data_IF_607167711833
#
_entry.id   IF_607167711833
#
_cell.length_a   1.000
_cell.length_b   1.000
_cell.length_c   1.000
_cell.angle_alpha   90.00
_cell.angle_beta   90.00
_cell.angle_gamma   90.00
#
_symmetry.space_group_name_H-M   'P 1'
#
loop_
_entity.id
_entity.type
_entity.pdbx_description
1 polymer ?
#
# COMPACT_ATOMS: atom_id res chain seq x y z
N UNK A 1 12.51 -29.09 26.44
CA UNK A 1 12.11 -30.13 26.80
C UNK A 1 12.81 -30.98 27.81
N UNK A 2 14.15 -30.35 28.21
CA UNK A 2 14.77 -31.08 29.21
C UNK A 2 14.54 -30.55 30.94
N UNK A 3 14.60 -29.38 31.04
CA UNK A 3 14.07 -28.45 31.98
C UNK A 3 12.69 -28.73 32.35
N UNK A 4 11.78 -28.89 31.26
CA UNK A 4 10.25 -29.64 32.14
C UNK A 4 10.33 -31.28 32.66
N UNK A 5 11.36 -31.78 32.16
CA UNK A 5 11.57 -33.42 32.18
C UNK A 5 11.71 -33.24 33.88
N UNK A 6 12.69 -32.48 34.31
CA UNK A 6 13.69 -32.65 35.42
C UNK A 6 12.88 -31.85 36.58
N UNK A 7 11.78 -31.00 36.16
CA UNK A 7 11.24 -30.57 37.51
C UNK A 7 9.95 -31.40 37.59
N UNK A 8 9.37 -32.13 36.82
CA UNK A 8 8.45 -33.63 36.80
C UNK A 8 9.12 -34.71 37.17
N UNK A 9 10.11 -34.72 37.46
CA UNK A 9 11.42 -35.80 38.01
C UNK A 9 11.36 -36.06 39.18
N UNK A 10 12.19 -34.44 39.78
CA UNK A 10 12.37 -33.92 41.17
C UNK A 10 10.90 -33.97 41.51
N UNK A 11 9.94 -33.67 41.41
CA UNK A 11 8.59 -33.86 42.01
C UNK A 11 7.81 -35.02 42.13
N UNK A 12 8.38 -35.87 41.42
CA UNK A 12 7.60 -37.33 41.20
C UNK A 12 8.50 -37.82 42.59
N UNK A 13 9.84 -37.74 42.96
CA UNK A 13 10.94 -38.26 43.52
C UNK A 13 10.74 -37.91 44.97
N UNK A 14 9.94 -36.50 45.23
CA UNK A 14 9.75 -36.17 46.43
C UNK A 14 8.07 -36.90 46.95
N UNK A 15 7.19 -37.30 46.26
CA UNK A 15 6.36 -37.74 46.35
C UNK A 15 6.07 -39.22 46.72
N UNK A 16 7.31 -40.05 46.27
CA UNK A 16 7.60 -41.61 46.70
C UNK A 16 8.12 -41.04 48.14
N UNK A 17 8.78 -40.78 48.13
CA UNK A 17 9.64 -40.52 49.81
C UNK A 17 9.01 -40.29 50.61
N UNK A 18 7.68 -39.24 50.83
CA UNK A 18 7.09 -38.74 51.03
C UNK A 18 5.67 -40.10 51.98
N UNK A 19 5.76 -40.83 50.81
CA UNK A 19 4.53 -42.07 50.56
C UNK A 19 4.86 -43.01 51.56
N UNK A 20 6.23 -43.23 51.62
CA UNK A 20 7.43 -44.11 52.17
C UNK A 20 7.27 -43.65 53.29
N UNK A 21 7.50 -42.27 53.78
CA UNK A 21 7.88 -41.99 55.01
C UNK A 21 6.49 -42.04 56.53
N UNK A 22 5.20 -41.92 55.36
CA UNK A 22 4.14 -41.72 56.29
C UNK A 22 3.43 -43.40 56.70
N UNK A 23 3.99 -44.44 55.74
CA UNK A 23 3.10 -45.25 56.19
C UNK A 23 3.12 -46.11 57.72
N UNK A 24 3.70 -45.63 58.45
CA UNK A 24 3.66 -46.56 60.00
C UNK A 24 3.03 -45.13 61.09
N UNK A 25 2.39 -44.00 60.72
CA UNK A 25 1.73 -43.08 62.04
C UNK A 25 0.46 -43.40 62.10
N UNK A 26 0.25 -43.44 63.37
CA UNK A 26 -1.52 -43.25 63.82
C UNK A 26 -1.36 -42.46 64.74
N UNK A 27 -3.27 -42.27 65.15
CA UNK A 27 -3.43 -41.27 66.03
C UNK A 27 -3.32 -39.93 65.88
N UNK A 28 -3.24 -38.94 67.03
CA UNK A 28 -3.19 -37.77 67.23
C UNK A 28 -2.11 -37.05 65.52
N UNK A 29 -1.43 -37.87 65.01
CA UNK A 29 0.08 -37.81 64.24
C UNK A 29 -0.67 -37.85 62.83
N UNK A 30 -1.43 -38.57 62.72
CA UNK A 30 -2.54 -38.84 61.59
C UNK A 30 -2.97 -37.24 61.19
N UNK A 31 -3.81 -36.67 62.26
CA UNK A 31 -4.09 -35.68 61.70
C UNK A 31 -3.50 -34.58 61.73
N UNK A 32 -2.30 -34.21 62.18
CA UNK A 32 -1.43 -33.51 62.36
C UNK A 32 -0.32 -33.65 61.22
N UNK A 33 -0.19 -35.00 60.50
CA UNK A 33 0.21 -35.64 58.89
C UNK A 33 -0.83 -35.33 57.97
N UNK A 34 -2.05 -35.16 58.21
CA UNK A 34 -2.90 -34.43 57.42
C UNK A 34 -3.01 -32.95 56.88
N UNK A 35 -2.97 -32.23 57.96
CA UNK A 35 -2.80 -30.64 57.84
C UNK A 35 -1.69 -30.47 57.26
N UNK A 36 -0.32 -31.00 57.81
CA UNK A 36 0.74 -30.78 56.98
C UNK A 36 0.93 -31.18 55.45
N UNK A 37 0.03 -32.15 55.19
CA UNK A 37 0.05 -32.43 54.10
C UNK A 37 -0.87 -31.12 53.10
N UNK A 38 -1.96 -30.93 53.51
CA UNK A 38 -2.60 -30.10 52.82
C UNK A 38 -2.04 -28.54 52.89
N UNK A 39 -1.34 -28.18 53.68
CA UNK A 39 0.10 -27.17 53.51
C UNK A 39 0.98 -27.49 52.77
N UNK A 40 1.47 -28.47 52.80
CA UNK A 40 2.98 -28.72 51.80
C UNK A 40 2.42 -29.16 50.53
N UNK A 41 0.94 -29.61 50.26
CA UNK A 41 0.25 -29.64 49.19
C UNK A 41 -0.27 -28.30 48.39
N UNK A 42 -0.47 -27.15 49.23
CA UNK A 42 -1.14 -25.86 48.64
C UNK A 42 0.18 -25.25 48.36
N UNK A 43 1.41 -25.24 48.96
CA UNK A 43 2.81 -24.65 48.49
C UNK A 43 3.07 -25.01 47.50
N UNK A 44 3.42 -26.42 47.12
CA UNK A 44 4.21 -27.39 45.97
C UNK A 44 3.13 -27.05 44.83
N UNK A 45 1.53 -26.77 44.97
CA UNK A 45 0.67 -26.79 43.66
C UNK A 45 1.12 -24.65 43.43
N UNK A 46 0.87 -24.33 44.38
CA UNK A 46 0.89 -22.69 43.91
C UNK A 46 2.93 -22.77 43.14
N UNK A 47 3.65 -23.36 43.64
CA UNK A 47 5.48 -23.83 43.47
C UNK A 47 5.48 -23.94 42.04
N UNK A 48 4.93 -25.33 41.63
CA UNK A 48 4.56 -25.84 40.37
C UNK A 48 4.29 -24.65 39.14
N UNK A 49 2.76 -24.34 39.68
CA UNK A 49 2.55 -23.32 38.66
C UNK A 49 2.90 -22.24 38.35
N UNK A 50 3.85 -21.53 39.80
CA UNK A 50 4.09 -20.24 39.33
C UNK A 50 5.45 -20.90 38.09
N UNK A 51 6.62 -21.77 38.25
CA UNK A 51 7.16 -22.67 37.19
C UNK A 51 6.19 -22.75 35.88
N UNK A 52 5.35 -23.39 35.47
CA UNK A 52 4.88 -23.09 34.54
C UNK A 52 4.24 -22.57 34.09
N UNK A 53 3.91 -21.20 34.90
CA UNK A 53 3.28 -20.18 34.11
C UNK A 53 4.75 -19.34 33.46
N UNK A 54 5.46 -19.29 34.19
CA UNK A 54 6.81 -18.81 33.63
C UNK A 54 7.52 -19.30 32.38
N UNK A 55 7.21 -20.74 32.28
CA UNK A 55 7.95 -21.95 31.28
C UNK A 55 7.01 -21.04 30.06
N UNK A 56 5.85 -21.05 30.03
CA UNK A 56 5.03 -20.54 29.05
C UNK A 56 4.90 -19.48 28.76
N UNK A 57 5.48 -18.67 29.80
CA UNK A 57 5.62 -17.05 29.44
C UNK A 57 6.95 -16.99 28.15
N UNK A 58 7.97 -18.12 28.73
CA UNK A 58 9.41 -17.29 28.10
C UNK A 58 9.07 -18.53 26.76
N UNK A 59 8.43 -19.74 26.84
CA UNK A 59 8.05 -20.22 25.36
C UNK A 59 7.11 -19.18 24.57
N UNK A 60 6.24 -18.21 25.02
CA UNK A 60 5.45 -17.90 24.43
C UNK A 60 6.23 -16.39 23.72
N UNK A 61 7.16 -15.95 24.26
CA UNK A 61 7.54 -14.63 24.21
C UNK A 61 8.75 -15.19 23.36
N UNK A 62 9.09 -16.07 23.11
CA UNK A 62 10.42 -16.64 22.22
C UNK A 62 9.43 -16.90 20.59
N UNK A 63 8.23 -17.23 20.96
CA UNK A 63 7.18 -16.97 19.43
C UNK A 63 6.86 -15.99 19.24
N UNK A 64 6.92 -14.89 20.09
CA UNK A 64 6.17 -13.74 19.54
C UNK A 64 7.14 -12.78 18.83
N UNK A 65 8.57 -12.90 19.00
CA UNK A 65 9.33 -12.59 18.26
C UNK A 65 9.58 -12.50 16.99
N UNK A 66 9.90 -14.36 16.65
CA UNK A 66 9.60 -14.63 15.39
C UNK A 66 8.51 -13.89 14.39
N UNK A 67 7.28 -13.52 15.31
CA UNK A 67 6.23 -13.46 14.58
C UNK A 67 5.86 -11.80 14.33
N UNK A 68 6.55 -10.87 15.16
CA UNK A 68 6.55 -9.80 14.43
C UNK A 68 7.57 -9.41 13.65
N UNK A 69 8.80 -10.67 13.37
CA UNK A 69 10.05 -9.84 12.01
C UNK A 69 8.93 -10.75 10.70
N UNK A 70 8.29 -11.40 10.59
CA UNK A 70 7.39 -12.02 9.57
C UNK A 70 6.35 -11.19 9.54
N UNK A 71 5.63 -10.81 10.40
CA UNK A 71 4.68 -9.69 10.04
C UNK A 71 5.25 -8.25 10.00
N UNK A 72 6.34 -7.52 10.03
CA UNK A 72 6.88 -6.80 9.44
C UNK A 72 7.28 -6.58 7.97
N UNK A 73 7.94 -8.29 7.46
CA UNK A 73 8.07 -8.37 6.31
C UNK A 73 6.80 -8.52 5.04
N UNK A 74 5.85 -9.57 6.01
CA UNK A 74 4.52 -9.30 4.95
C UNK A 74 3.65 -7.92 4.94
N UNK A 75 4.06 -6.79 6.24
CA UNK A 75 3.48 -5.61 6.23
C UNK A 75 4.04 -4.48 5.12
N UNK A 76 5.15 -4.67 4.72
CA UNK A 76 6.00 -4.08 4.09
C UNK A 76 5.85 -4.28 2.53
N UNK A 77 5.53 -5.83 2.28
CA UNK A 77 4.82 -6.66 1.09
C UNK A 77 3.58 -6.12 0.45
N UNK A 78 2.60 -6.02 1.62
CA UNK A 78 1.11 -5.52 1.26
C UNK A 78 1.45 -4.27 1.40
N UNK A 79 2.08 -3.01 1.71
CA UNK A 79 2.22 -1.79 1.18
C UNK A 79 2.72 -1.71 -0.07
N UNK A 80 3.63 -2.59 -0.47
CA UNK A 80 3.88 -1.60 -1.76
C UNK A 80 2.75 -2.64 -3.23
N UNK A 81 2.12 -4.36 -2.95
CA UNK A 81 1.25 -4.13 -3.23
C UNK A 81 -0.30 -3.56 -3.24
N UNK A 82 -0.39 -3.02 -2.06
CA UNK A 82 -1.38 -1.69 -1.82
C UNK A 82 -1.26 -0.62 -2.82
N UNK A 83 0.09 0.15 -3.23
CA UNK A 83 0.68 1.12 -3.99
C UNK A 83 -0.01 1.26 -5.01
N UNK A 84 0.60 -0.47 -5.69
CA UNK A 84 0.18 -0.62 -7.08
C UNK A 84 -1.40 -0.68 -7.59
N UNK A 85 -1.86 -1.51 -6.66
CA UNK A 85 -2.91 -1.47 -6.67
C UNK A 85 -4.31 -0.15 -6.98
N UNK A 86 -3.56 0.34 -5.86
CA UNK A 86 -4.13 1.87 -5.78
C UNK A 86 -4.09 2.67 -7.01
N UNK A 87 -2.86 2.38 -7.46
CA UNK A 87 -2.71 3.10 -8.95
C UNK A 87 -3.40 2.24 -10.12
N UNK A 88 -3.54 1.38 -10.05
CA UNK A 88 -4.19 0.58 -11.29
C UNK A 88 -5.75 0.70 -11.27
N UNK A 89 -6.32 0.96 -10.33
CA UNK A 89 -7.68 1.61 -9.86
C UNK A 89 -7.47 2.51 -10.49
N UNK A 90 -7.12 3.82 -9.82
CA UNK A 90 -7.26 4.96 -9.85
C UNK A 90 -7.14 4.97 -11.73
N UNK A 91 -6.26 4.62 -12.33
CA UNK A 91 -6.33 4.71 -13.97
C UNK A 91 -7.61 4.37 -14.12
N UNK A 92 -7.57 2.77 -13.46
CA UNK A 92 -9.43 2.53 -14.70
C UNK A 92 -10.64 2.87 -14.39
N UNK A 93 -10.71 3.42 -13.08
CA UNK A 93 -11.99 4.58 -13.08
C UNK A 93 -11.36 6.12 -13.37
N UNK A 94 -9.90 6.57 -13.93
CA UNK A 94 -10.17 7.66 -14.91
C UNK A 94 -10.32 7.25 -16.37
N UNK A 95 -9.69 6.03 -17.21
CA UNK A 95 -10.32 5.66 -18.29
C UNK A 95 -11.92 5.01 -18.52
N UNK A 96 -12.51 5.14 -17.42
CA UNK A 96 -13.98 4.86 -17.14
C UNK A 96 -14.61 6.24 -17.49
N UNK A 97 -14.14 7.23 -17.27
CA UNK A 97 -14.36 8.44 -17.09
C UNK A 97 -14.11 8.97 -18.68
N UNK A 98 -13.12 8.74 -19.53
CA UNK A 98 -12.98 9.19 -20.42
C UNK A 98 -13.96 8.32 -21.80
N UNK A 99 -14.63 7.16 -21.36
CA UNK A 99 -15.49 6.54 -22.00
C UNK A 99 -16.80 7.19 -22.17
N UNK A 100 -17.38 7.90 -21.05
CA UNK A 100 -18.13 8.77 -21.16
C UNK A 100 -18.57 9.65 -22.46
N UNK A 101 -20.16 9.88 -22.30
CA UNK A 101 -20.79 10.68 -23.54
C UNK A 101 -20.26 12.09 -23.09
N UNK A 102 -20.63 12.60 -22.08
CA UNK A 102 -20.47 13.96 -21.84
C UNK A 102 -19.04 14.50 -21.42
N UNK A 103 -19.21 15.47 -22.41
CA UNK A 103 -18.09 16.14 -22.60
C UNK A 103 -17.25 16.96 -21.09
N UNK A 104 -18.04 17.33 -20.23
CA UNK A 104 -17.35 17.64 -18.53
C UNK A 104 -16.87 16.14 -18.18
N UNK A 105 -17.33 14.78 -18.12
CA UNK A 105 -17.08 13.84 -17.38
C UNK A 105 -15.29 13.09 -17.71
N UNK A 106 -15.85 13.54 -19.47
CA UNK A 106 -14.45 12.91 -20.00
C UNK A 106 -12.77 14.03 -19.78
N UNK A 107 -13.21 15.52 -19.48
CA UNK A 107 -12.71 16.74 -18.99
C UNK A 107 -11.71 16.03 -17.22
N UNK A 108 -12.56 15.79 -16.19
CA UNK A 108 -12.55 15.40 -15.07
C UNK A 108 -11.69 13.95 -15.38
N UNK A 109 -11.75 12.86 -16.00
CA UNK A 109 -11.16 11.94 -16.26
C UNK A 109 -9.50 12.59 -17.03
N UNK A 110 -9.03 13.02 -17.75
CA UNK A 110 -7.84 13.61 -18.23
C UNK A 110 -7.40 14.58 -17.13
N UNK A 111 -8.33 15.26 -16.25
CA UNK A 111 -7.17 15.90 -14.90
C UNK A 111 -7.05 14.49 -13.75
N UNK A 112 -7.68 13.64 -13.75
CA UNK A 112 -7.32 12.95 -13.04
C UNK A 112 -5.97 12.24 -13.42
N UNK A 113 -6.10 11.88 -15.18
CA UNK A 113 -4.68 11.05 -15.08
C UNK A 113 -3.48 12.00 -15.29
N UNK A 114 -3.86 13.28 -14.97
CA UNK A 114 -2.80 14.34 -14.64
C UNK A 114 -2.09 14.10 -13.73
N UNK A 115 -3.04 14.32 -12.42
CA UNK A 115 -2.57 13.99 -11.26
C UNK A 115 -2.16 12.54 -10.89
N UNK A 116 -2.45 12.09 -11.60
CA UNK A 116 -1.66 10.39 -11.38
C UNK A 116 -0.02 10.58 -11.74
N UNK A 117 0.01 11.04 -13.25
CA UNK A 117 1.70 11.37 -13.92
C UNK A 117 1.93 12.33 -12.63
N UNK A 118 1.83 13.01 -12.03
CA UNK A 118 2.78 13.95 -11.42
C UNK A 118 3.06 13.43 -10.33
N UNK A 119 2.14 12.72 -9.66
CA UNK A 119 2.26 12.01 -8.50
C UNK A 119 3.59 10.74 -8.90
N UNK A 120 3.68 9.80 -10.13
CA UNK A 120 4.05 8.95 -10.30
C UNK A 120 5.25 8.98 -11.53
N UNK A 121 6.62 9.89 -11.40
CA UNK A 121 7.44 9.73 -12.57
C UNK A 121 7.16 8.70 -13.36
N UNK A 122 7.77 7.67 -13.10
CA UNK A 122 7.99 6.48 -14.02
C UNK A 122 6.73 6.03 -15.06
N UNK A 123 5.49 6.77 -14.96
CA UNK A 123 4.06 6.31 -15.22
C UNK A 123 3.85 7.55 -16.23
N UNK A 124 4.99 8.71 -16.16
CA UNK A 124 4.21 9.86 -17.03
C UNK A 124 4.39 9.54 -18.78
N UNK A 125 5.16 8.79 -18.98
CA UNK A 125 5.52 8.01 -20.60
C UNK A 125 3.92 7.87 -21.10
N UNK A 126 3.26 6.71 -20.22
CA UNK A 126 2.32 5.62 -20.61
C UNK A 126 0.98 6.83 -20.12
N UNK A 127 1.16 7.64 -19.52
CA UNK A 127 -0.16 8.55 -19.44
C UNK A 127 0.00 9.43 -20.60
N UNK A 128 0.90 9.80 -21.25
CA UNK A 128 0.97 10.46 -22.03
C UNK A 128 0.53 9.90 -23.75
N UNK A 129 1.06 8.39 -23.72
CA UNK A 129 0.52 7.74 -24.96
C UNK A 129 -1.09 7.56 -24.65
N UNK A 130 -1.99 7.33 -23.14
CA UNK A 130 -2.97 7.02 -23.34
C UNK A 130 -3.62 8.81 -23.66
N UNK A 131 -3.42 9.59 -23.59
CA UNK A 131 -4.09 10.47 -24.13
C UNK A 131 -3.57 10.82 -25.71
N UNK A 132 -2.79 10.78 -25.66
CA UNK A 132 -2.44 10.55 -27.43
C UNK A 132 -3.85 9.67 -28.10
N UNK A 133 -3.48 8.45 -27.64
CA UNK A 133 -4.24 7.43 -28.20
C UNK A 133 -5.49 7.72 -28.23
N UNK A 134 -6.42 8.56 -26.94
CA UNK A 134 -7.53 9.43 -26.91
C UNK A 134 -7.55 10.08 -27.87
N UNK A 135 -6.83 10.93 -28.40
CA UNK A 135 -7.08 12.24 -28.91
C UNK A 135 -6.73 12.05 -30.59
N UNK A 136 -6.65 10.91 -31.16
CA UNK A 136 -6.22 10.03 -32.02
C UNK A 136 -7.67 9.22 -32.52
N UNK A 137 -8.56 8.73 -31.59
CA UNK A 137 -9.77 8.50 -31.67
C UNK A 137 -10.58 9.70 -32.38
N UNK A 138 -11.04 9.80 -33.43
CA UNK A 138 -12.34 10.55 -33.87
C UNK A 138 -13.65 10.81 -32.70
N UNK A 139 -13.48 11.83 -32.56
CA UNK A 139 -14.49 12.16 -31.23
C UNK A 139 -15.39 12.93 -31.87
N UNK A 140 -16.79 12.32 -32.31
CA UNK A 140 -17.91 13.14 -32.76
C UNK A 140 -18.89 14.28 -31.98
N UNK A 141 -18.73 15.40 -31.92
CA UNK A 141 -19.67 16.17 -31.22
C UNK A 141 -20.96 16.12 -31.07
N UNK A 142 -21.34 15.70 -30.15
CA UNK A 142 -22.97 15.97 -30.08
C UNK A 142 -23.47 17.10 -30.48
N UNK A 143 -24.45 16.81 -31.46
CA UNK A 143 -24.55 18.00 -31.81
C UNK A 143 -26.11 19.14 -31.29
N UNK A 144 -25.32 19.74 -30.12
CA UNK A 144 -26.11 20.50 -29.53
C UNK A 144 -27.93 21.00 -30.23
N UNK A 145 -28.49 20.12 -29.87
CA UNK A 145 -29.46 20.35 -30.49
C UNK A 145 -31.33 21.31 -29.72
N UNK A 146 -30.54 21.92 -28.73
CA UNK A 146 -31.65 22.80 -27.82
C UNK A 146 -30.65 24.12 -27.09
N UNK A 147 -29.97 24.50 -27.85
CA UNK A 147 -29.16 25.75 -27.43
C UNK A 147 -29.93 26.88 -28.15
N UNK A 148 -31.33 27.16 -27.99
CA UNK A 148 -32.02 28.09 -28.66
C UNK A 148 -31.76 29.34 -27.98
N UNK A 149 -31.25 30.42 -29.00
CA UNK A 149 -32.20 31.19 -28.78
C UNK A 149 -31.58 32.96 -27.68
N UNK A 150 -30.93 32.32 -26.41
CA UNK A 150 -31.05 32.88 -25.25
C UNK A 150 -29.36 33.78 -24.75
N UNK A 151 -28.79 32.35 -24.87
CA UNK A 151 -27.41 33.27 -24.13
C UNK A 151 -26.17 33.93 -25.23
N UNK A 152 -26.46 33.82 -26.72
CA UNK A 152 -25.56 34.41 -27.38
C UNK A 152 -25.57 35.58 -27.54
N UNK A 153 -26.85 36.28 -27.52
CA UNK A 153 -26.56 37.74 -27.80
C UNK A 153 -26.36 38.87 -26.62
N UNK A 154 -26.40 37.95 -25.50
CA UNK A 154 -25.47 38.92 -24.26
C UNK A 154 -24.09 38.88 -24.15
N UNK A 155 -23.50 37.55 -24.67
CA UNK A 155 -21.87 37.63 -24.63
C UNK A 155 -21.48 38.12 -25.87
N UNK A 156 -22.25 38.45 -26.46
CA UNK A 156 -21.62 39.27 -28.06
C UNK A 156 -21.82 40.97 -28.07
N UNK A 157 -22.55 41.43 -26.82
CA UNK A 157 -22.77 42.45 -26.51
C UNK A 157 -21.52 42.86 -25.70
N UNK A 158 -21.24 41.95 -24.23
CA UNK A 158 -20.21 42.15 -24.04
C UNK A 158 -19.12 42.33 -24.00
N UNK A 159 -18.53 41.90 -25.42
CA UNK A 159 -17.35 41.67 -25.87
C UNK A 159 -17.40 42.78 -26.94
N UNK A 160 -17.92 43.48 -27.16
CA UNK A 160 -18.13 44.33 -28.64
C UNK A 160 -17.70 45.94 -27.70
N UNK A 161 -16.41 45.86 -27.47
CA UNK A 161 -15.86 47.46 -27.50
C UNK A 161 -15.65 47.83 -28.02
N UNK A 162 -15.40 49.24 -28.91
CA UNK A 162 -15.04 49.54 -30.12
C UNK A 162 -13.58 50.01 -30.26
N UNK A 163 -12.76 49.27 -30.98
CA UNK A 163 -11.75 49.18 -31.04
C UNK A 163 -11.01 50.20 -32.54
N UNK A 164 -11.42 51.68 -31.42
CA UNK A 164 -11.28 53.05 -32.19
C UNK A 164 -9.70 53.28 -31.87
N UNK A 165 -8.78 53.15 -32.73
CA UNK A 165 -7.33 53.65 -32.87
C UNK A 165 -6.60 52.62 -32.87
N UNK A 166 -6.23 53.21 -34.60
CA UNK A 166 -4.78 53.39 -34.87
C UNK A 166 -3.69 52.13 -35.18
N UNK A 167 -3.50 51.66 -36.43
CA UNK A 167 -1.91 51.13 -36.93
C UNK A 167 -2.01 50.17 -38.01
N UNK A 168 -2.26 50.68 -39.11
CA UNK A 168 -1.91 49.85 -40.63
C UNK A 168 0.02 49.29 -40.34
N UNK A 169 -0.08 47.74 -40.16
CA UNK A 169 1.10 46.74 -40.33
C UNK A 169 0.95 45.45 -41.02
N UNK A 170 1.51 45.77 -42.23
CA UNK A 170 1.65 44.76 -43.53
C UNK A 170 1.94 43.32 -42.58
N UNK A 171 1.47 42.34 -43.54
CA UNK A 171 1.56 40.71 -43.14
C UNK A 171 3.02 40.91 -43.68
N UNK A 172 4.14 40.43 -42.66
CA UNK A 172 5.27 40.19 -43.07
C UNK A 172 5.66 38.79 -43.19
N UNK A 173 5.76 38.30 -44.48
CA UNK A 173 6.12 36.99 -44.97
C UNK A 173 7.27 36.05 -44.13
N UNK A 174 6.81 35.02 -43.67
CA UNK A 174 7.94 33.99 -43.22
C UNK A 174 8.54 33.45 -44.03
N UNK A 175 10.04 33.76 -44.73
CA UNK A 175 11.08 32.91 -45.08
C UNK A 175 10.66 31.08 -45.07
N UNK A 176 10.57 30.48 -45.63
CA UNK A 176 10.61 28.91 -45.92
C UNK A 176 11.62 28.09 -45.25
N UNK A 177 11.99 27.49 -44.86
CA UNK A 177 13.53 26.79 -44.05
C UNK A 177 13.81 26.23 -45.18
N UNK A 178 15.37 26.99 -45.95
CA UNK A 178 15.76 26.04 -46.82
C UNK A 178 16.70 25.17 -46.38
N UNK A 179 16.57 23.95 -47.66
CA UNK A 179 16.80 22.65 -47.53
C UNK A 179 18.24 22.62 -47.08
N UNK A 180 18.38 21.70 -46.28
CA UNK A 180 19.58 21.15 -45.74
C UNK A 180 20.64 20.71 -46.40
N UNK A 181 22.17 21.39 -47.53
CA UNK A 181 22.77 20.84 -47.89
C UNK A 181 23.72 19.67 -47.92
N UNK A 182 23.71 18.47 -48.77
CA UNK A 182 24.31 17.66 -48.81
C UNK A 182 25.26 17.31 -48.13
N UNK A 183 25.40 15.86 -46.43
CA UNK A 183 26.91 15.81 -46.41
C UNK A 183 27.99 15.30 -47.43
N UNK A 184 29.24 15.89 -47.12
CA UNK A 184 29.96 15.22 -47.56
C UNK A 184 30.58 13.70 -47.11
N UNK A 185 30.66 12.84 -47.83
CA UNK A 185 30.61 11.24 -47.97
C UNK A 185 32.08 11.36 -47.15
N UNK A 186 32.77 10.90 -45.86
CA UNK A 186 34.16 10.80 -45.56
C UNK A 186 34.23 9.36 -45.59
N UNK A 187 34.80 8.82 -47.39
CA UNK A 187 35.44 7.91 -47.78
C UNK A 187 36.94 8.15 -47.63
N UNK A 188 37.39 7.08 -46.98
CA UNK A 188 38.96 6.52 -47.18
C UNK A 188 40.37 7.40 -47.61
N UNK A 189 41.05 7.73 -46.59
CA UNK A 189 42.55 7.47 -46.91
C UNK A 189 43.57 7.83 -46.08
N UNK A 190 43.88 7.21 -44.97
CA UNK A 190 45.61 6.36 -45.24
C UNK A 190 46.33 7.48 -44.72
N UNK A 191 47.14 7.53 -44.23
CA UNK A 191 48.19 7.63 -43.48
C UNK A 191 48.61 7.96 -42.28
N UNK A 192 49.25 6.97 -41.14
CA UNK A 192 49.79 6.89 -39.76
C UNK A 192 49.95 5.64 -39.36
#
# INVERSE_FOLDING_TARGET
MTAVAITILTAGAVIVLWWRATAGLTGADLVKARLDALKIGLSIGVGSGGVVALYLAWRRQHSTEASLAHQERTADDARTDAVERRITEMYLKAAELLGSEKAPVRLSGLYALERLAQDNKSQRQTIVNVFCAYLRMSYDLPVEKDRDEGASAEQRELYREPREGAGTRSPTRRPTPAQRPPQPQLRHRLLG
#
